data_IF_807420869463
#
_entry.id   IF_807420869463
#
_cell.length_a   1.000
_cell.length_b   1.000
_cell.length_c   1.000
_cell.angle_alpha   90.00
_cell.angle_beta   90.00
_cell.angle_gamma   90.00
#
_symmetry.space_group_name_H-M   'P 1'
#
loop_
_entity.id
_entity.type
_entity.pdbx_description
1 polymer ?
#
# COMPACT_ATOMS: atom_id res chain seq x y z
N UNK A 1 1.79 -7.32 -13.27
CA UNK A 1 1.28 -6.38 -12.44
C UNK A 1 0.43 -5.75 -13.18
N UNK A 2 -1.23 -6.13 -12.47
CA UNK A 2 -2.23 -5.01 -13.42
C UNK A 2 -2.29 -3.87 -13.14
N UNK A 3 -2.70 -2.87 -13.36
CA UNK A 3 -3.26 -1.58 -13.49
C UNK A 3 -3.39 -0.56 -12.53
N UNK A 4 -2.86 -1.15 -11.37
CA UNK A 4 -2.87 -0.91 -10.45
C UNK A 4 -1.74 -0.43 -9.65
N UNK A 5 -1.58 1.20 -8.73
CA UNK A 5 -0.77 1.77 -8.25
C UNK A 5 -0.64 1.31 -6.78
N UNK A 6 0.98 1.44 -5.82
CA UNK A 6 0.73 1.18 -4.64
C UNK A 6 1.95 1.41 -3.89
N UNK A 7 2.45 1.66 -2.45
CA UNK A 7 3.73 1.93 -2.15
C UNK A 7 3.42 1.18 -1.26
N UNK A 8 4.39 0.33 -0.51
CA UNK A 8 5.39 -0.62 -0.14
C UNK A 8 6.11 0.15 2.07
N UNK A 9 5.37 -0.86 2.67
CA UNK A 9 6.39 -0.68 3.80
C UNK A 9 6.76 -2.07 5.05
N UNK A 10 7.91 -1.88 5.37
CA UNK A 10 7.80 -3.07 5.64
C UNK A 10 8.02 -3.21 7.28
N UNK A 11 7.75 -2.20 7.83
CA UNK A 11 7.74 -1.50 9.40
C UNK A 11 7.20 -2.32 10.49
N UNK A 12 6.12 -3.31 10.05
CA UNK A 12 5.54 -4.28 10.89
C UNK A 12 5.75 -5.56 10.38
N UNK A 13 7.06 -5.69 8.92
CA UNK A 13 7.23 -7.19 8.80
C UNK A 13 8.61 -7.30 9.08
N UNK A 14 9.15 -8.97 8.96
CA UNK A 14 9.87 -9.01 9.62
C UNK A 14 10.87 -10.07 8.23
N UNK A 15 9.79 -9.76 7.06
CA UNK A 15 10.29 -10.22 5.14
C UNK A 15 11.67 -9.75 4.95
N UNK A 16 12.01 -10.94 3.98
CA UNK A 16 13.62 -10.35 3.37
C UNK A 16 13.21 -9.81 2.26
N UNK A 17 13.34 -8.08 2.16
CA UNK A 17 12.89 -7.13 1.14
C UNK A 17 14.21 -7.55 0.00
N UNK A 18 13.81 -7.54 -0.96
CA UNK A 18 15.08 -7.88 -1.99
C UNK A 18 15.56 -6.64 -2.26
N UNK A 19 16.82 -6.24 -3.06
CA UNK A 19 17.59 -4.93 -3.30
C UNK A 19 16.46 -4.01 -3.99
N UNK A 20 15.60 -4.92 -4.81
CA UNK A 20 14.71 -4.11 -5.97
C UNK A 20 13.84 -3.53 -5.28
N UNK A 21 13.49 -3.75 -4.17
CA UNK A 21 12.00 -2.70 -3.32
C UNK A 21 13.02 -2.19 -2.23
N UNK A 22 14.42 -1.86 -1.81
CA UNK A 22 15.10 -1.79 -0.91
C UNK A 22 14.20 -0.46 -0.37
N UNK A 23 13.74 0.33 -0.76
CA UNK A 23 13.11 1.52 0.19
C UNK A 23 11.83 1.39 0.68
N UNK A 24 11.53 0.02 0.62
CA UNK A 24 10.45 -0.25 1.53
C UNK A 24 10.86 -0.59 3.13
N UNK A 25 12.19 -0.81 3.01
CA UNK A 25 12.25 -0.90 4.81
C UNK A 25 12.85 0.75 4.80
N UNK A 26 13.13 1.81 4.56
CA UNK A 26 12.91 2.96 4.97
C UNK A 26 11.27 3.54 5.05
N UNK A 27 10.80 2.98 4.69
CA UNK A 27 8.97 3.41 4.75
C UNK A 27 8.23 3.24 5.96
N UNK A 28 7.94 4.37 6.53
CA UNK A 28 6.98 3.87 7.52
C UNK A 28 5.47 3.29 7.62
N UNK A 29 4.70 2.60 8.35
CA UNK A 29 3.43 2.83 7.68
C UNK A 29 2.33 3.75 7.83
N UNK A 30 3.09 4.93 8.39
CA UNK A 30 2.33 5.89 8.31
C UNK A 30 2.52 6.64 7.40
N UNK A 31 4.24 6.60 6.72
CA UNK A 31 4.46 6.97 5.49
C UNK A 31 3.64 6.55 4.29
N UNK A 32 3.44 5.03 4.55
CA UNK A 32 2.84 4.45 3.49
C UNK A 32 1.53 4.97 3.19
N UNK A 33 1.27 5.54 4.02
CA UNK A 33 -0.39 5.84 4.53
C UNK A 33 -0.58 7.40 3.54
N UNK A 34 0.45 8.04 3.84
CA UNK A 34 0.54 9.35 3.44
C UNK A 34 0.76 9.58 1.73
N UNK A 35 1.39 8.41 1.39
CA UNK A 35 1.91 8.52 0.50
C UNK A 35 0.78 7.87 -0.65
N UNK A 36 0.16 7.40 -0.59
CA UNK A 36 -0.96 6.31 -0.59
C UNK A 36 -1.83 7.57 -1.30
N UNK A 37 -2.96 8.33 0.02
CA UNK A 37 -3.19 9.01 0.03
C UNK A 37 -3.31 10.59 -1.40
N UNK A 38 -1.82 11.26 -1.18
CA UNK A 38 -1.35 12.09 -1.99
C UNK A 38 -1.23 11.33 -3.74
N UNK A 39 -0.98 10.21 -3.86
CA UNK A 39 -0.70 10.00 -4.96
C UNK A 39 -2.55 10.12 -5.60
N UNK A 40 -3.67 9.77 -4.83
CA UNK A 40 -5.00 10.05 -4.79
C UNK A 40 -5.52 11.74 -5.21
N UNK A 41 -4.39 12.23 -4.25
CA UNK A 41 -4.78 13.54 -4.34
C UNK A 41 -4.61 14.33 -5.77
N UNK A 42 -3.23 13.87 -6.08
CA UNK A 42 -2.49 14.04 -7.58
C UNK A 42 -3.38 14.35 -8.24
N UNK A 43 -4.07 12.79 -8.50
CA UNK A 43 -4.62 12.10 -10.04
C UNK A 43 -6.26 12.90 -9.68
N UNK A 44 -6.79 12.97 -8.80
CA UNK A 44 -7.88 14.07 -8.86
C UNK A 44 -7.78 15.56 -9.69
N UNK A 45 -6.44 16.35 -8.96
CA UNK A 45 -5.79 17.78 -9.66
C UNK A 45 -5.43 17.10 -11.22
N UNK A 46 -5.38 16.27 -11.58
CA UNK A 46 -4.76 16.11 -13.34
C UNK A 46 -6.20 15.85 -13.88
N UNK A 47 -6.74 16.34 -14.30
CA UNK A 47 -7.86 16.06 -15.62
C UNK A 47 -7.73 15.01 -16.56
N UNK A 48 -6.83 14.44 -16.70
CA UNK A 48 -6.81 13.59 -17.86
C UNK A 48 -6.59 11.90 -17.19
N UNK A 49 -6.30 12.00 -15.59
CA UNK A 49 -6.13 10.76 -15.12
C UNK A 49 -8.36 10.49 -14.78
N UNK A 50 -8.08 9.53 -15.19
CA UNK A 50 -9.32 8.34 -15.16
C UNK A 50 -9.34 7.51 -13.58
N UNK A 51 -10.15 6.79 -13.33
CA UNK A 51 -10.17 5.81 -12.58
C UNK A 51 -8.42 5.33 -11.74
N UNK A 52 -8.31 4.94 -10.96
CA UNK A 52 -6.97 5.00 -10.16
C UNK A 52 -7.79 3.68 -9.29
N UNK A 53 -6.92 2.63 -9.05
CA UNK A 53 -7.09 1.12 -8.68
C UNK A 53 -5.46 1.23 -7.62
N UNK A 54 -5.62 1.13 -6.37
CA UNK A 54 -4.72 1.00 -5.08
C UNK A 54 -4.65 -0.79 -5.22
N UNK A 55 -3.47 -1.01 -5.29
CA UNK A 55 -2.67 -2.13 -4.90
C UNK A 55 -2.27 -2.48 -3.66
N UNK A 56 -2.64 -3.40 -2.77
CA UNK A 56 -3.41 -4.31 -2.69
C UNK A 56 -4.47 -4.22 -0.90
N UNK A 57 -5.49 -4.41 -1.43
CA UNK A 57 -6.29 -4.67 0.04
C UNK A 57 -5.97 -5.68 1.06
N UNK A 58 -5.75 -6.98 0.52
CA UNK A 58 -5.44 -8.02 1.76
C UNK A 58 -4.39 -8.67 1.18
N UNK A 59 -3.41 -8.63 0.41
CA UNK A 59 -2.40 -9.85 -0.01
C UNK A 59 -1.47 -10.38 1.33
N UNK A 60 -1.68 -9.45 2.81
CA UNK A 60 -1.12 -10.31 3.60
C UNK A 60 -1.78 -12.06 3.87
N UNK A 61 -2.82 -11.79 3.85
CA UNK A 61 -3.81 -12.85 3.69
C UNK A 61 -4.05 -14.08 2.51
N UNK A 62 -2.81 -13.64 1.69
CA UNK A 62 -2.68 -14.48 0.79
C UNK A 62 -2.14 -15.99 0.93
N UNK A 63 -2.18 -17.22 0.41
CA UNK A 63 -1.37 -18.28 0.49
C UNK A 63 -1.17 -18.40 -1.13
N UNK A 64 -0.02 -18.91 -1.59
CA UNK A 64 1.15 -18.60 -0.58
C UNK A 64 0.98 -17.60 -0.14
N UNK A 65 1.43 -17.04 1.11
CA UNK A 65 2.05 -15.40 1.33
C UNK A 65 3.23 -15.30 0.44
N UNK A 66 2.89 -13.81 -0.50
CA UNK A 66 4.05 -13.37 -0.51
C UNK A 66 4.53 -12.25 -0.11
N UNK A 67 5.73 -11.95 0.63
CA UNK A 67 6.16 -11.03 1.86
C UNK A 67 6.40 -9.55 0.90
N UNK A 68 6.38 -9.64 -0.34
CA UNK A 68 6.36 -8.18 -1.32
C UNK A 68 5.52 -7.82 -1.39
N UNK A 69 4.37 -9.12 -1.55
CA UNK A 69 2.56 -8.26 -1.59
C UNK A 69 2.01 -8.13 -0.44
N UNK A 70 2.60 -8.42 0.49
CA UNK A 70 2.03 -8.31 1.96
C UNK A 70 2.94 -6.85 2.22
N UNK A 71 3.69 -5.90 2.26
CA UNK A 71 4.19 -5.08 1.91
C UNK A 71 3.65 -3.66 1.84
N UNK A 72 2.56 -4.42 0.70
CA UNK A 72 1.44 -3.61 -0.30
C UNK A 72 0.35 -3.60 0.47
N UNK A 73 -0.10 -4.36 1.21
CA UNK A 73 -1.33 -4.56 1.63
C UNK A 73 -2.00 -3.52 2.65
N UNK A 74 -3.25 -3.97 2.42
CA UNK A 74 -3.78 -2.33 3.05
C UNK A 74 -4.62 -3.12 5.27
N UNK A 75 -4.75 -4.65 4.78
CA UNK A 75 -4.46 -5.51 6.08
C UNK A 75 -3.39 -6.30 6.45
N UNK A 76 -3.10 -6.59 7.43
CA UNK A 76 -2.28 -7.31 7.83
C UNK A 76 -2.38 -8.72 7.84
N UNK A 77 -1.87 -9.44 8.38
CA UNK A 77 -1.69 -10.99 8.39
C UNK A 77 -3.29 -11.46 9.09
N UNK A 78 -3.41 -10.74 9.87
CA UNK A 78 -4.90 -11.11 10.90
C UNK A 78 -6.15 -10.62 10.31
N UNK A 79 -6.16 -9.48 9.30
CA UNK A 79 -7.15 -8.90 8.92
C UNK A 79 -7.42 -7.76 9.08
N UNK A 80 -6.65 -7.22 10.27
CA UNK A 80 -6.72 -6.25 11.20
C UNK A 80 -6.12 -4.82 10.24
N UNK A 81 -6.62 -3.68 10.11
CA UNK A 81 -6.45 -1.94 9.78
C UNK A 81 -4.92 -1.92 9.61
N UNK A 82 -4.37 -1.53 8.46
CA UNK A 82 -3.24 -0.86 8.53
C UNK A 82 -3.66 0.77 8.42
N UNK A 83 -2.77 1.70 8.96
CA UNK A 83 -2.30 3.21 8.77
C UNK A 83 -3.23 3.25 7.47
N UNK A 84 -2.82 2.61 6.26
CA UNK A 84 -3.06 3.24 4.88
C UNK A 84 -4.83 3.17 4.95
N UNK A 85 -5.27 2.03 5.25
CA UNK A 85 -6.97 1.52 5.29
C UNK A 85 -7.40 2.70 6.01
N UNK A 86 -7.28 2.98 7.28
CA UNK A 86 -7.87 4.18 7.86
C UNK A 86 -7.63 5.36 7.44
N UNK A 87 -6.67 5.89 6.69
CA UNK A 87 -6.16 6.92 5.71
C UNK A 87 -7.00 6.94 4.44
N UNK A 88 -7.26 6.02 4.06
CA UNK A 88 -8.00 6.14 2.69
C UNK A 88 -9.72 6.15 3.07
N UNK A 89 -10.14 5.38 4.20
CA UNK A 89 -11.70 5.52 4.97
C UNK A 89 -12.23 6.98 4.87
N UNK A 90 -10.90 8.03 5.32
CA UNK A 90 -11.44 8.94 5.83
C UNK A 90 -10.82 10.01 4.65
N UNK A 91 -10.08 10.03 3.89
CA UNK A 91 -9.42 10.72 2.50
C UNK A 91 -10.87 10.47 0.93
N UNK A 92 -11.51 9.50 1.30
CA UNK A 92 -12.30 9.34 0.09
C UNK A 92 -14.09 9.29 0.63
N UNK A 93 -14.28 10.70 -0.03
CA UNK A 93 -15.81 10.98 0.52
C UNK A 93 -17.21 9.95 0.01
#
# INVERSE_FOLDING_TARGET
MGDGFGWGSAEVFSGVVGEEFGFITYTTAQEQAQYIVRAFQVGRDLSYVGPMFLDNLNFCESYPRSELACFLSLLDAEGEPRPAFEALQVATP
#
